data_IF_059846981630
#
_entry.id   IF_059846981630
#
_cell.length_a   1.000
_cell.length_b   1.000
_cell.length_c   1.000
_cell.angle_alpha   90.00
_cell.angle_beta   90.00
_cell.angle_gamma   90.00
#
_symmetry.space_group_name_H-M   'P 1'
#
loop_
_entity.id
_entity.type
_entity.pdbx_description
1 polymer ?
#
# COMPACT_ATOMS: atom_id res chain seq x y z
N UNK A 1 -5.68 19.51 17.23
CA UNK A 1 -5.50 20.08 15.86
C UNK A 1 -6.13 18.69 15.37
N UNK A 2 -6.69 18.57 14.55
CA UNK A 2 -7.07 16.87 13.55
C UNK A 2 -6.09 16.89 12.44
N UNK A 3 -5.78 15.35 12.67
CA UNK A 3 -4.87 15.29 11.49
C UNK A 3 -5.06 15.54 9.73
N UNK A 4 -4.85 16.39 8.84
CA UNK A 4 -5.13 16.36 7.23
C UNK A 4 -4.11 15.71 6.46
N UNK A 5 -4.81 14.68 6.48
CA UNK A 5 -3.26 13.79 5.81
C UNK A 5 -3.65 13.87 4.06
N UNK A 6 -2.24 14.30 3.40
CA UNK A 6 -2.69 14.28 2.19
C UNK A 6 -1.68 12.99 1.51
N UNK A 7 -2.57 11.96 1.33
CA UNK A 7 -1.95 10.88 0.48
C UNK A 7 -1.24 11.16 -0.75
N UNK A 8 0.05 11.13 -1.80
CA UNK A 8 0.67 10.98 -2.16
C UNK A 8 1.71 10.02 -2.53
N UNK A 9 1.41 9.88 -4.19
CA UNK A 9 2.11 8.48 -4.74
C UNK A 9 3.51 9.22 -5.53
N UNK A 10 4.47 8.93 -5.14
CA UNK A 10 5.74 9.85 -5.73
C UNK A 10 6.14 9.19 -6.70
N UNK A 11 5.81 7.86 -7.39
CA UNK A 11 6.30 7.68 -9.14
C UNK A 11 4.96 8.60 -9.75
N UNK A 12 4.09 9.18 -9.26
CA UNK A 12 3.04 9.76 -9.72
C UNK A 12 3.00 10.97 -10.21
N UNK A 13 3.42 11.69 -9.01
CA UNK A 13 3.61 12.92 -7.92
C UNK A 13 4.32 13.59 -9.52
N UNK A 14 5.45 13.43 -9.38
CA UNK A 14 6.73 14.06 -10.21
C UNK A 14 6.74 13.83 -11.77
N UNK A 15 5.53 12.82 -12.63
CA UNK A 15 6.15 12.33 -13.72
C UNK A 15 5.49 13.28 -15.14
N UNK A 16 5.88 14.35 -14.95
CA UNK A 16 5.91 15.14 -16.21
C UNK A 16 5.74 14.54 -17.74
N UNK A 17 5.86 13.20 -17.88
CA UNK A 17 5.83 12.87 -19.12
C UNK A 17 4.60 13.08 -20.34
N UNK A 18 5.10 14.21 -20.95
CA UNK A 18 3.76 14.23 -22.05
C UNK A 18 2.49 13.59 -22.78
N UNK A 19 3.17 12.01 -23.03
CA UNK A 19 2.47 10.94 -22.88
C UNK A 19 2.98 9.89 -22.56
N UNK A 20 2.00 8.80 -22.44
CA UNK A 20 2.53 7.00 -21.86
C UNK A 20 2.10 6.54 -23.04
N UNK A 21 2.79 5.55 -23.42
CA UNK A 21 2.87 4.16 -23.75
C UNK A 21 1.99 3.02 -22.94
N UNK A 22 1.18 2.70 -23.60
CA UNK A 22 0.40 1.38 -22.61
C UNK A 22 1.11 0.53 -22.26
N UNK A 23 1.75 -0.12 -20.91
CA UNK A 23 2.13 -0.91 -21.02
C UNK A 23 3.70 -0.78 -20.91
N UNK A 24 4.22 0.85 -21.33
CA UNK A 24 5.50 1.08 -21.30
C UNK A 24 6.37 0.83 -20.34
N UNK A 25 7.91 0.70 -20.16
CA UNK A 25 8.90 0.85 -19.71
C UNK A 25 8.89 2.01 -18.78
N UNK A 26 9.60 2.36 -17.92
CA UNK A 26 10.14 3.15 -16.96
C UNK A 26 11.11 4.50 -18.00
N UNK A 27 11.39 3.90 -18.91
CA UNK A 27 12.58 4.54 -20.18
C UNK A 27 11.41 5.23 -20.79
N UNK A 28 10.35 4.85 -21.18
CA UNK A 28 9.04 5.30 -21.74
C UNK A 28 8.67 6.16 -21.82
N UNK A 29 7.54 5.56 -20.37
CA UNK A 29 6.88 6.13 -19.83
C UNK A 29 7.04 7.08 -18.53
N UNK A 30 8.31 7.62 -18.04
CA UNK A 30 8.95 8.15 -16.58
C UNK A 30 8.53 7.43 -15.71
N UNK A 31 8.40 7.97 -14.17
CA UNK A 31 8.91 7.77 -12.88
C UNK A 31 8.89 9.35 -12.54
N UNK A 32 8.22 9.66 -11.32
CA UNK A 32 8.86 10.56 -10.42
C UNK A 32 9.42 10.30 -9.19
N UNK A 33 10.52 11.02 -9.38
CA UNK A 33 11.58 11.00 -8.07
C UNK A 33 11.18 11.86 -6.51
N UNK A 34 12.35 11.59 -5.74
CA UNK A 34 11.59 11.96 -4.60
C UNK A 34 12.18 13.31 -4.76
N UNK A 35 13.01 13.99 -5.67
CA UNK A 35 13.62 15.25 -5.82
C UNK A 35 12.19 16.25 -6.27
N UNK A 36 11.43 15.30 -7.30
CA UNK A 36 9.87 16.35 -7.17
C UNK A 36 9.08 17.07 -6.30
N UNK A 37 8.99 16.14 -5.16
CA UNK A 37 8.58 16.82 -3.83
C UNK A 37 9.45 17.49 -3.46
N UNK A 38 9.31 18.66 -4.07
CA UNK A 38 10.10 19.94 -3.73
C UNK A 38 9.75 21.00 -2.52
N UNK A 39 10.73 22.00 -1.64
CA UNK A 39 10.17 22.72 -0.61
C UNK A 39 9.03 23.28 -1.06
N UNK A 40 9.05 23.80 -1.92
CA UNK A 40 7.91 24.43 -3.04
C UNK A 40 6.42 23.58 -2.82
N UNK A 41 6.47 22.60 -3.40
CA UNK A 41 5.25 21.47 -3.37
C UNK A 41 4.74 21.35 -2.03
N UNK A 42 5.67 20.88 -1.18
CA UNK A 42 5.45 20.53 0.41
C UNK A 42 4.82 22.13 0.97
N UNK A 43 5.25 23.03 0.34
CA UNK A 43 5.23 24.39 1.11
C UNK A 43 3.51 24.72 0.63
N UNK A 44 2.96 24.55 -0.81
CA UNK A 44 2.07 24.48 -1.58
C UNK A 44 0.74 23.28 -0.65
N UNK A 45 1.12 22.14 -0.15
CA UNK A 45 0.82 21.47 0.56
C UNK A 45 0.28 22.11 2.06
N UNK A 46 1.11 22.21 2.68
CA UNK A 46 0.99 23.06 3.81
C UNK A 46 0.29 24.15 4.01
N UNK A 47 0.44 25.08 3.16
CA UNK A 47 -0.67 25.94 2.69
C UNK A 47 -2.62 25.66 2.53
N UNK A 48 -2.56 24.27 2.07
CA UNK A 48 -3.66 23.37 1.41
C UNK A 48 -4.20 23.26 2.79
N UNK A 49 -3.67 23.03 3.74
CA UNK A 49 -3.93 22.61 5.17
C UNK A 49 -3.39 21.25 5.83
N UNK A 50 -2.74 20.84 4.90
CA UNK A 50 -1.78 19.27 5.25
C UNK A 50 -0.87 19.68 6.57
N UNK A 51 -1.25 18.40 7.34
CA UNK A 51 0.05 18.37 8.79
C UNK A 51 0.48 16.60 8.16
N UNK A 52 0.30 16.22 7.75
CA UNK A 52 1.12 15.11 7.51
C UNK A 52 0.78 14.68 5.65
N UNK A 53 2.34 14.31 5.10
CA UNK A 53 2.18 13.56 4.01
C UNK A 53 2.46 12.40 3.76
N UNK A 54 1.51 11.56 3.43
CA UNK A 54 1.27 10.10 3.60
C UNK A 54 1.97 9.46 1.80
N UNK A 55 3.19 9.12 2.29
CA UNK A 55 3.78 8.50 0.76
C UNK A 55 3.41 7.35 0.50
N UNK A 56 2.35 6.81 -0.43
CA UNK A 56 2.34 5.54 -1.37
C UNK A 56 3.52 5.12 -1.94
N UNK A 57 3.87 3.86 -1.67
CA UNK A 57 4.66 2.91 -2.73
C UNK A 57 6.25 3.32 -2.53
N UNK A 58 6.71 3.95 -1.45
CA UNK A 58 8.14 4.33 -0.64
C UNK A 58 8.86 2.56 -0.73
N UNK A 59 8.32 1.83 -0.04
CA UNK A 59 8.88 0.65 0.22
C UNK A 59 9.47 -0.01 -0.91
N UNK A 60 10.72 -0.33 -1.16
CA UNK A 60 11.32 -1.46 -2.21
C UNK A 60 10.18 -2.42 -2.79
N UNK A 61 9.96 -2.73 -4.27
CA UNK A 61 8.34 -3.41 -4.68
C UNK A 61 8.98 -4.18 -5.11
N UNK A 62 8.03 -5.10 -5.91
CA UNK A 62 8.33 -6.32 -7.22
C UNK A 62 7.91 -5.27 -8.68
N UNK A 63 9.46 -5.14 -9.15
CA UNK A 63 9.47 -4.43 -10.53
C UNK A 63 10.02 -4.84 -11.83
N UNK A 64 9.58 -5.24 -12.55
CA UNK A 64 10.17 -5.24 -13.98
C UNK A 64 11.24 -4.46 -14.52
N UNK A 65 11.32 -3.53 -13.99
CA UNK A 65 12.96 -2.49 -14.12
C UNK A 65 14.16 -2.79 -13.33
N UNK A 66 15.04 -3.18 -13.93
CA UNK A 66 16.64 -4.02 -13.62
C UNK A 66 17.36 -3.36 -13.21
N UNK A 67 17.51 -3.59 -12.20
CA UNK A 67 18.82 -3.27 -10.82
C UNK A 67 19.84 -3.80 -10.20
N UNK A 68 20.16 -5.00 -10.99
CA UNK A 68 21.06 -5.95 -10.81
C UNK A 68 22.40 -5.49 -10.79
N UNK A 69 23.19 -4.10 -11.10
CA UNK A 69 23.94 -3.41 -10.51
C UNK A 69 24.09 -2.89 -9.37
N UNK A 70 22.99 -2.93 -8.48
CA UNK A 70 22.53 -2.41 -7.24
C UNK A 70 22.44 -3.43 -6.33
N UNK A 71 22.21 -4.69 -6.87
CA UNK A 71 22.26 -6.04 -6.03
C UNK A 71 20.12 -6.00 -5.60
N UNK A 72 19.72 -5.47 -6.55
CA UNK A 72 18.29 -5.40 -7.01
C UNK A 72 18.11 -6.02 -8.64
N UNK A 73 17.69 -7.43 -8.58
CA UNK A 73 17.56 -7.73 -10.13
C UNK A 73 16.11 -7.58 -10.56
N UNK A 74 15.59 -7.40 -11.75
CA UNK A 74 14.02 -7.23 -12.03
C UNK A 74 13.82 -8.36 -11.20
N UNK A 75 12.43 -8.37 -11.14
CA UNK A 75 11.08 -9.28 -10.80
C UNK A 75 10.72 -10.07 -12.12
N UNK A 76 10.27 -11.35 -11.71
CA UNK A 76 10.08 -12.09 -12.36
C UNK A 76 8.86 -11.37 -13.62
N UNK A 77 8.36 -11.39 -14.67
CA UNK A 77 6.94 -10.78 -15.22
C UNK A 77 5.59 -11.44 -14.93
N UNK A 78 5.93 -12.60 -15.03
CA UNK A 78 4.93 -13.59 -14.79
C UNK A 78 4.40 -13.44 -13.00
N UNK A 79 4.85 -12.94 -12.22
CA UNK A 79 5.03 -12.69 -11.03
C UNK A 79 4.90 -11.15 -10.90
N UNK A 80 4.60 -10.21 -11.69
CA UNK A 80 4.77 -8.84 -11.60
C UNK A 80 3.84 -8.22 -12.20
N UNK A 81 2.78 -7.50 -11.29
CA UNK A 81 1.33 -7.32 -11.62
C UNK A 81 1.74 -5.56 -12.47
N UNK A 82 1.89 -5.62 -13.88
CA UNK A 82 2.48 -4.68 -14.41
C UNK A 82 3.51 -4.40 -14.92
N UNK A 83 4.28 -3.37 -15.25
CA UNK A 83 5.69 -3.27 -15.38
C UNK A 83 6.14 -2.60 -14.03
N UNK A 84 5.81 -1.55 -13.86
CA UNK A 84 6.42 -0.82 -12.18
C UNK A 84 5.68 -1.69 -11.41
N UNK A 85 5.10 -2.50 -11.13
CA UNK A 85 4.41 -3.23 -10.23
C UNK A 85 3.42 -2.95 -8.92
N UNK A 86 3.07 -3.55 -8.16
CA UNK A 86 2.28 -3.36 -7.08
C UNK A 86 3.30 -3.13 -5.94
N UNK A 87 2.65 -1.24 -5.27
CA UNK A 87 3.44 -0.82 -4.11
C UNK A 87 3.67 -1.77 -3.12
N UNK A 88 2.28 -3.27 -2.83
CA UNK A 88 1.99 -3.65 -1.48
C UNK A 88 3.27 -5.42 -1.96
N UNK A 89 3.17 -5.40 -2.98
CA UNK A 89 4.17 -6.54 -3.71
C UNK A 89 5.94 -6.09 -3.21
N UNK A 90 5.87 -6.02 -1.47
CA UNK A 90 7.18 -5.50 -1.15
C UNK A 90 8.54 -6.82 -1.23
N UNK A 91 9.50 -6.19 -1.72
CA UNK A 91 10.48 -6.96 -1.83
C UNK A 91 11.70 -7.19 -1.19
N UNK A 92 12.19 -5.69 -0.59
CA UNK A 92 12.66 -5.43 0.47
C UNK A 92 12.51 -4.16 1.64
N UNK A 93 12.08 -5.08 2.56
CA UNK A 93 11.36 -4.05 3.31
C UNK A 93 12.64 -2.50 4.29
N UNK A 94 13.62 -2.79 3.81
CA UNK A 94 14.50 -2.11 4.49
C UNK A 94 15.35 -0.88 3.20
N UNK A 95 14.85 -1.20 2.66
CA UNK A 95 15.21 -0.36 1.27
C UNK A 95 13.74 0.20 0.68
N UNK A 96 14.00 1.65 -0.08
CA UNK A 96 13.08 2.08 -0.78
C UNK A 96 13.07 1.35 -2.46
N UNK A 97 11.94 2.09 -3.08
CA UNK A 97 12.09 1.41 -4.63
C UNK A 97 12.99 2.60 -5.41
N UNK A 98 13.76 1.54 -6.00
CA UNK A 98 15.04 2.63 -6.75
C UNK A 98 14.32 3.74 -8.06
N UNK A 99 12.94 3.08 -8.70
CA UNK A 99 12.31 4.12 -9.27
C UNK A 99 12.37 5.50 -8.78
N UNK A 100 12.31 5.55 -7.75
CA UNK A 100 11.96 6.63 -7.00
C UNK A 100 13.24 7.88 -6.58
N UNK A 101 14.21 7.45 -7.00
CA UNK A 101 15.31 8.02 -6.53
C UNK A 101 16.29 8.20 -8.18
N UNK A 102 16.65 9.56 -8.14
CA UNK A 102 17.52 9.77 -9.15
C UNK A 102 18.66 9.19 -9.58
N UNK A 103 19.45 8.77 -8.45
CA UNK A 103 20.60 7.90 -7.71
C UNK A 103 20.21 6.61 -7.31
N UNK A 104 19.88 5.54 -7.90
CA UNK A 104 19.38 3.82 -7.57
C UNK A 104 20.87 3.99 -6.28
N UNK A 105 22.12 4.12 -6.43
CA UNK A 105 23.25 4.05 -5.55
C UNK A 105 22.73 4.86 -4.11
N UNK A 106 22.16 5.72 -4.39
CA UNK A 106 22.07 6.33 -3.35
C UNK A 106 20.28 6.83 -2.51
N UNK A 107 19.47 5.94 -3.26
CA UNK A 107 18.16 5.97 -2.89
C UNK A 107 17.36 6.21 -1.74
N UNK A 108 18.14 5.57 -0.17
CA UNK A 108 18.10 5.69 0.91
C UNK A 108 18.05 7.01 1.24
N UNK A 109 19.44 7.74 0.63
CA UNK A 109 19.83 8.50 1.49
C UNK A 109 18.88 10.02 0.78
N UNK A 110 18.58 9.74 -0.61
CA UNK A 110 17.54 10.83 -1.24
C UNK A 110 15.97 10.81 -0.59
N UNK A 111 16.02 9.39 0.36
CA UNK A 111 14.64 9.29 0.99
C UNK A 111 14.79 10.11 2.43
N UNK A 112 15.92 9.49 3.05
CA UNK A 112 16.50 10.50 4.41
C UNK A 112 16.17 12.29 3.77
N UNK A 113 16.64 12.50 2.79
CA UNK A 113 16.47 14.03 2.19
C UNK A 113 15.34 14.66 1.89
N UNK A 114 14.45 13.75 1.52
CA UNK A 114 12.48 13.67 1.26
C UNK A 114 12.00 13.91 2.72
N UNK A 115 12.39 13.23 3.75
CA UNK A 115 11.91 13.40 5.41
C UNK A 115 12.53 14.54 5.49
N UNK A 116 13.82 14.92 5.49
CA UNK A 116 13.84 16.07 6.39
C UNK A 116 13.44 17.16 5.65
N UNK A 117 13.24 16.97 4.25
CA UNK A 117 12.66 18.60 3.52
C UNK A 117 11.02 18.45 4.18
N UNK A 118 10.43 17.17 4.23
CA UNK A 118 8.89 17.33 4.83
C UNK A 118 9.27 17.70 6.26
N UNK A 119 9.67 17.54 7.31
CA UNK A 119 10.09 18.21 8.68
C UNK A 119 10.15 19.21 8.60
N UNK A 120 11.15 20.01 7.55
CA UNK A 120 11.15 21.42 7.74
C UNK A 120 10.27 21.98 7.04
N UNK A 121 9.10 21.68 5.98
CA UNK A 121 8.11 22.46 5.88
C UNK A 121 7.18 22.46 6.95
N UNK A 122 7.49 21.98 8.03
CA UNK A 122 6.63 21.65 9.34
C UNK A 122 5.10 20.48 9.16
N UNK A 123 5.87 19.47 8.04
CA UNK A 123 4.88 18.33 8.06
C UNK A 123 5.02 17.22 8.20
N UNK A 124 4.04 16.09 9.11
CA UNK A 124 4.79 14.89 9.22
C UNK A 124 4.98 13.61 8.09
N UNK A 125 5.82 12.71 8.34
CA UNK A 125 5.71 11.49 7.33
C UNK A 125 4.98 10.45 7.28
N UNK A 126 4.09 10.04 6.74
CA UNK A 126 3.36 8.74 7.04
C UNK A 126 3.81 7.86 5.49
N UNK A 127 3.98 6.85 5.89
CA UNK A 127 4.31 5.49 5.00
C UNK A 127 3.34 4.14 4.89
N UNK A 128 3.55 3.59 4.41
CA UNK A 128 2.66 2.19 4.27
C UNK A 128 3.49 1.35 4.82
N UNK A 129 3.04 0.20 5.92
CA UNK A 129 3.46 -1.11 6.25
C UNK A 129 2.48 -2.33 5.86
N UNK A 130 3.06 -3.10 5.20
CA UNK A 130 2.63 -4.10 5.02
C UNK A 130 2.58 -5.07 5.48
N UNK A 131 1.86 -5.50 6.64
CA UNK A 131 2.26 -6.45 7.24
C UNK A 131 1.58 -8.02 6.74
N UNK A 132 0.79 -7.89 6.46
CA UNK A 132 0.03 -8.83 5.47
C UNK A 132 0.56 -10.06 4.55
N UNK A 133 1.91 -9.88 3.66
CA UNK A 133 2.47 -10.70 2.89
C UNK A 133 3.48 -9.47 1.62
N UNK A 134 3.88 -10.17 1.21
CA UNK A 134 5.56 -9.64 0.53
C UNK A 134 5.76 -10.31 -0.89
N UNK A 135 6.35 -9.95 -1.74
CA UNK A 135 6.65 -10.46 -2.84
C UNK A 135 7.19 -11.45 -3.10
N UNK A 136 6.57 -12.05 -3.67
CA UNK A 136 7.22 -13.67 -3.97
C UNK A 136 8.82 -13.68 -4.27
N UNK A 137 9.13 -12.74 -4.86
CA UNK A 137 10.82 -12.59 -4.51
C UNK A 137 11.64 -11.58 -3.82
N UNK A 138 11.08 -11.60 -2.42
CA UNK A 138 11.33 -11.48 -1.57
C UNK A 138 13.14 -11.45 -0.96
N UNK A 139 13.74 -10.43 -1.08
CA UNK A 139 14.83 -10.54 -0.63
C UNK A 139 15.45 -9.05 0.01
N UNK A 140 16.37 -8.95 1.20
CA UNK A 140 16.70 -7.84 1.43
C UNK A 140 18.43 -7.59 1.55
N UNK A 141 19.07 -6.96 1.15
CA UNK A 141 19.88 -6.21 0.67
C UNK A 141 20.48 -5.26 1.79
N UNK A 142 19.88 -4.57 2.46
CA UNK A 142 20.27 -2.87 3.49
C UNK A 142 19.11 -4.16 5.12
N UNK A 143 19.14 -5.43 5.10
CA UNK A 143 18.84 -5.75 6.35
C UNK A 143 20.25 -6.05 7.10
N UNK A 144 20.13 -5.47 8.42
CA UNK A 144 21.12 -6.07 8.95
C UNK A 144 21.68 -7.76 9.17
N UNK A 145 22.99 -7.78 8.87
CA UNK A 145 23.42 -9.13 8.71
C UNK A 145 23.11 -10.39 9.63
N UNK A 146 23.14 -9.77 10.67
CA UNK A 146 22.65 -11.11 11.78
C UNK A 146 21.22 -11.71 11.61
N UNK A 147 20.29 -10.58 10.74
CA UNK A 147 18.95 -10.96 10.89
C UNK A 147 18.87 -11.60 9.36
N UNK A 148 17.99 -13.26 9.30
CA UNK A 148 17.51 -13.80 7.75
C UNK A 148 16.44 -13.29 7.41
N UNK A 149 16.53 -13.35 6.67
CA UNK A 149 15.49 -13.28 5.44
C UNK A 149 14.07 -13.80 5.78
N UNK A 150 13.17 -13.21 5.35
CA UNK A 150 11.94 -13.80 5.73
C UNK A 150 11.86 -14.90 4.93
N UNK A 151 11.30 -16.39 5.61
CA UNK A 151 11.36 -17.73 4.52
C UNK A 151 12.83 -18.27 4.58
N UNK A 152 13.82 -18.05 5.52
CA UNK A 152 15.26 -18.27 5.19
C UNK A 152 15.18 -19.57 6.37
N UNK A 153 14.57 -19.99 6.84
CA UNK A 153 14.48 -21.06 8.13
C UNK A 153 13.54 -20.86 8.29
N UNK A 154 12.61 -21.00 7.29
CA UNK A 154 11.07 -21.77 7.33
C UNK A 154 11.49 -23.08 7.14
N UNK A 155 10.62 -24.16 7.81
CA UNK A 155 10.57 -25.89 7.40
C UNK A 155 9.34 -25.84 6.11
N UNK A 156 9.73 -25.91 4.88
CA UNK A 156 8.94 -25.91 3.29
C UNK A 156 8.34 -27.06 3.74
N UNK A 157 8.46 -28.24 4.00
CA UNK A 157 7.98 -29.56 4.56
C UNK A 157 6.69 -29.35 4.95
N UNK A 158 6.50 -28.34 5.76
CA UNK A 158 5.12 -28.09 6.70
C UNK A 158 4.45 -27.11 5.44
N UNK A 159 2.98 -27.07 5.55
CA UNK A 159 2.47 -26.43 5.57
C UNK A 159 1.90 -25.01 6.06
N UNK A 160 1.86 -25.42 7.63
CA UNK A 160 2.33 -24.77 8.69
C UNK A 160 2.82 -25.17 9.39
N UNK A 161 3.40 -23.91 10.21
CA UNK A 161 4.35 -24.02 11.52
C UNK A 161 4.70 -22.49 12.04
N UNK A 162 4.20 -22.34 13.43
CA UNK A 162 4.27 -21.09 14.34
C UNK A 162 5.78 -20.72 14.05
N UNK A 163 6.97 -21.31 13.51
CA UNK A 163 8.42 -20.79 13.55
C UNK A 163 8.56 -20.56 11.78
N UNK A 164 7.66 -20.79 10.88
CA UNK A 164 8.03 -20.14 9.57
C UNK A 164 7.28 -18.81 9.63
N UNK A 165 7.65 -18.37 8.57
CA UNK A 165 6.88 -16.61 8.15
C UNK A 165 6.54 -16.80 7.00
N UNK A 166 6.19 -18.30 6.49
CA UNK A 166 5.19 -18.55 5.38
C UNK A 166 4.84 -19.48 5.47
N UNK A 167 2.91 -19.40 4.42
CA UNK A 167 2.63 -20.89 4.43
C UNK A 167 3.12 -21.67 3.27
N UNK A 168 2.99 -22.65 3.46
CA UNK A 168 3.86 -24.17 2.07
C UNK A 168 2.10 -24.93 1.79
N UNK A 169 2.79 -24.94 0.18
CA UNK A 169 1.93 -26.06 0.01
C UNK A 169 2.68 -27.21 -0.45
N UNK A 170 3.13 -27.76 0.34
CA UNK A 170 3.93 -29.34 0.36
C UNK A 170 3.91 -29.84 -0.85
N UNK A 171 4.76 -30.19 -1.72
CA UNK A 171 4.60 -30.99 -2.42
C UNK A 171 3.87 -30.60 -3.72
N UNK A 172 3.62 -29.56 -3.59
CA UNK A 172 3.13 -28.83 -4.97
C UNK A 172 3.94 -27.66 -5.61
N UNK A 173 4.34 -27.68 -7.04
CA UNK A 173 4.47 -26.51 -7.56
C UNK A 173 3.86 -25.36 -8.27
N UNK A 174 4.36 -24.13 -7.64
CA UNK A 174 3.53 -22.87 -8.19
C UNK A 174 3.31 -22.47 -9.88
N UNK A 175 2.27 -22.11 -10.34
CA UNK A 175 2.17 -21.90 -11.27
C UNK A 175 1.39 -20.61 -11.52
N UNK A 176 2.33 -19.72 -12.34
CA UNK A 176 1.64 -18.76 -12.30
C UNK A 176 0.31 -18.85 -13.34
N UNK A 177 -0.91 -17.61 -13.31
CA UNK A 177 -1.65 -17.37 -13.67
C UNK A 177 -1.81 -17.39 -15.58
N UNK A 178 -2.58 -18.26 -16.35
CA UNK A 178 -2.55 -17.87 -17.55
C UNK A 178 -2.96 -16.09 -17.66
N UNK A 179 -2.40 -15.33 -18.72
CA UNK A 179 -2.97 -14.17 -19.06
C UNK A 179 -3.71 -14.02 -20.52
N UNK A 180 -5.02 -13.67 -20.72
CA UNK A 180 -5.65 -13.98 -22.33
C UNK A 180 -5.11 -12.72 -22.87
N UNK A 181 -4.72 -11.76 -22.45
CA UNK A 181 -4.48 -10.59 -23.43
C UNK A 181 -3.37 -9.81 -23.00
N UNK A 182 -2.14 -9.50 -23.91
CA UNK A 182 -0.89 -8.72 -23.47
C UNK A 182 -1.42 -7.66 -22.80
N UNK A 183 -0.46 -7.06 -21.57
CA UNK A 183 -1.09 -5.58 -21.09
C UNK A 183 0.26 -4.45 -21.46
N UNK A 184 0.72 -4.25 -22.52
CA UNK A 184 1.65 -4.03 -23.28
C UNK A 184 2.35 -4.52 -24.44
N UNK A 185 3.45 -3.59 -25.18
CA UNK A 185 3.93 -3.92 -26.48
C UNK A 185 4.84 -5.09 -26.24
N UNK A 186 5.40 -6.26 -25.21
CA UNK A 186 5.68 -7.29 -24.61
C UNK A 186 4.52 -8.08 -24.53
N UNK A 187 4.65 -8.52 -24.74
CA UNK A 187 3.29 -10.15 -24.76
C UNK A 187 3.74 -11.02 -23.52
N UNK A 188 3.07 -10.34 -22.56
CA UNK A 188 3.21 -11.87 -21.34
C UNK A 188 3.12 -13.19 -21.80
N UNK A 189 2.80 -13.77 -23.02
CA UNK A 189 2.59 -14.91 -23.81
C UNK A 189 3.87 -15.22 -24.59
N UNK A 190 4.88 -14.56 -24.32
CA UNK A 190 5.91 -14.74 -25.08
C UNK A 190 6.78 -15.09 -23.99
N UNK A 191 6.24 -14.60 -22.55
CA UNK A 191 7.47 -15.23 -21.77
C UNK A 191 7.16 -16.79 -21.52
N UNK A 192 7.55 -17.73 -21.93
CA UNK A 192 7.61 -19.03 -21.35
C UNK A 192 7.16 -19.37 -19.74
N UNK A 193 5.60 -19.74 -19.50
CA UNK A 193 5.63 -20.05 -18.12
C UNK A 193 6.13 -21.11 -17.55
N UNK A 194 7.07 -21.66 -17.53
CA UNK A 194 8.01 -22.31 -17.36
C UNK A 194 9.32 -21.59 -16.58
N UNK A 195 9.14 -20.85 -17.32
CA UNK A 195 11.18 -19.90 -16.80
C UNK A 195 10.73 -19.26 -14.93
N UNK A 196 9.86 -18.98 -14.86
CA UNK A 196 9.52 -19.26 -13.17
C UNK A 196 9.45 -20.13 -12.10
N UNK A 197 10.24 -21.00 -11.23
CA UNK A 197 9.86 -21.63 -10.55
C UNK A 197 9.91 -21.28 -9.25
N UNK A 198 8.78 -22.03 -8.41
CA UNK A 198 8.36 -22.11 -6.91
C UNK A 198 8.32 -23.50 -6.61
N UNK A 199 9.08 -24.02 -6.05
CA UNK A 199 8.46 -25.61 -4.93
C UNK A 199 9.00 -25.41 -3.71
N UNK A 200 8.26 -25.50 -2.71
CA UNK A 200 7.27 -25.84 -2.29
C UNK A 200 6.28 -24.26 -3.19
N UNK A 201 4.97 -24.18 -3.21
CA UNK A 201 4.40 -23.05 -3.89
C UNK A 201 4.05 -22.91 -2.58
N UNK A 202 3.78 -21.40 -2.09
CA UNK A 202 3.59 -20.90 -1.08
C UNK A 202 2.03 -20.10 -1.25
N UNK A 203 1.20 -19.56 -0.31
CA UNK A 203 0.07 -19.46 -0.15
C UNK A 203 0.03 -17.82 -0.76
N UNK A 204 -1.10 -17.23 -1.61
CA UNK A 204 -0.48 -15.57 -1.91
C UNK A 204 -1.59 -15.31 -0.70
N UNK A 205 -1.17 -13.65 -0.69
CA UNK A 205 -1.49 -13.06 0.08
C UNK A 205 -2.75 -12.78 0.79
N UNK A 206 -4.04 -13.06 -0.06
CA UNK A 206 -5.49 -13.14 -0.04
C UNK A 206 -5.69 -14.45 0.42
N UNK A 207 -4.76 -15.64 0.82
CA UNK A 207 -5.39 -16.62 1.44
C UNK A 207 -5.83 -17.42 0.42
N UNK A 208 -5.03 -17.65 -0.73
CA UNK A 208 -5.64 -18.73 -1.83
C UNK A 208 -4.46 -19.89 -1.93
N UNK A 209 -5.52 -21.23 -1.58
CA UNK A 209 -4.76 -22.09 -1.12
C UNK A 209 -4.26 -22.96 -1.93
N UNK A 210 -4.17 -22.74 -3.21
CA UNK A 210 -4.37 -22.97 -4.36
C UNK A 210 -2.66 -22.92 -5.10
N UNK A 211 -1.62 -23.90 -5.75
CA UNK A 211 -0.95 -23.68 -6.17
C UNK A 211 -0.91 -23.08 -8.04
N UNK A 212 -2.42 -22.79 -8.08
CA UNK A 212 -2.52 -22.35 -9.29
C UNK A 212 -3.87 -21.36 -9.07
N UNK A 213 -3.36 -20.11 -8.69
CA UNK A 213 -3.78 -18.79 -8.34
C UNK A 213 -4.29 -18.25 -9.36
N UNK A 214 -5.33 -17.73 -9.98
CA UNK A 214 -6.48 -17.02 -10.76
C UNK A 214 -5.45 -15.33 -10.94
N UNK A 215 -6.25 -14.93 -12.23
CA UNK A 215 -5.45 -13.48 -12.18
C UNK A 215 -6.34 -12.50 -11.15
N UNK A 216 -7.21 -13.07 -10.57
CA UNK A 216 -7.84 -11.94 -9.53
C UNK A 216 -7.29 -11.94 -8.21
N UNK A 217 -6.55 -13.30 -8.44
CA UNK A 217 -5.72 -13.65 -7.09
C UNK A 217 -4.19 -12.56 -6.72
N UNK A 218 -3.92 -12.58 -5.61
CA UNK A 218 -2.78 -11.84 -4.96
C UNK A 218 -1.56 -12.55 -5.51
N UNK A 219 -1.06 -13.38 -6.76
CA UNK A 219 -0.56 -14.28 -7.15
C UNK A 219 0.67 -13.91 -7.24
N UNK A 220 0.89 -12.07 -7.09
CA UNK A 220 2.56 -11.35 -7.17
C UNK A 220 3.35 -11.66 -5.28
N UNK A 221 2.30 -12.08 -4.85
CA UNK A 221 2.04 -12.17 -3.00
C UNK A 221 2.64 -13.07 -2.30
N UNK A 222 2.70 -13.15 -1.14
CA UNK A 222 2.88 -14.87 -0.34
C UNK A 222 2.67 -13.85 0.92
N UNK A 223 1.61 -14.84 1.13
CA UNK A 223 1.30 -14.40 2.73
C UNK A 223 1.99 -15.00 3.73
N UNK A 224 2.26 -13.54 4.72
CA UNK A 224 2.87 -14.32 5.91
C UNK A 224 2.24 -14.63 7.41
N UNK A 225 3.08 -15.38 8.00
CA UNK A 225 2.43 -16.52 8.47
C UNK A 225 2.55 -16.09 10.58
N UNK A 226 1.71 -15.09 10.94
CA UNK A 226 1.92 -15.08 12.64
C UNK A 226 1.52 -15.77 13.17
N UNK A 227 1.11 -17.00 13.09
CA UNK A 227 0.43 -17.90 14.16
C UNK A 227 -0.84 -18.43 14.09
N UNK A 228 -1.40 -17.76 12.53
CA UNK A 228 -2.69 -18.33 12.43
C UNK A 228 -2.97 -19.72 11.96
N UNK A 229 -2.97 -20.80 12.20
CA UNK A 229 -3.38 -21.97 11.14
C UNK A 229 -4.12 -21.88 10.13
N UNK A 230 -4.24 -21.37 9.06
CA UNK A 230 -5.38 -20.95 7.91
C UNK A 230 -5.73 -22.46 7.28
N UNK A 231 -5.51 -23.44 7.77
CA UNK A 231 -5.96 -25.16 6.98
C UNK A 231 -6.49 -25.46 8.42
N UNK A 232 -6.73 -24.99 9.28
CA UNK A 232 -7.43 -25.25 10.30
C UNK A 232 -8.38 -24.55 11.57
N UNK A 233 -7.84 -23.31 11.39
CA UNK A 233 -8.67 -21.96 12.09
C UNK A 233 -7.83 -21.76 13.57
N UNK A 234 -6.85 -22.62 14.25
CA UNK A 234 -6.03 -22.82 15.67
C UNK A 234 -5.00 -21.52 15.07
N UNK A 235 -5.20 -21.07 16.76
CA UNK A 235 -4.33 -19.82 16.95
C UNK A 235 -3.04 -20.33 17.93
N UNK A 236 -1.92 -19.86 17.73
CA UNK A 236 -0.62 -20.21 17.78
C UNK A 236 0.54 -18.80 18.32
N UNK A 237 -0.61 -18.20 19.22
CA UNK A 237 0.32 -17.02 19.72
C UNK A 237 1.44 -17.25 20.40
N UNK A 238 1.71 -18.19 21.54
CA UNK A 238 2.27 -18.46 22.40
C UNK A 238 2.79 -19.49 22.27
N UNK A 239 4.74 -19.43 21.72
CA UNK A 239 5.23 -18.06 22.32
C UNK A 239 4.74 -17.37 21.15
N UNK A 240 5.40 -16.21 21.24
CA UNK A 240 5.88 -15.18 19.95
C UNK A 240 6.49 -15.82 18.84
N UNK A 241 5.90 -15.59 18.15
CA UNK A 241 6.82 -16.33 16.45
C UNK A 241 7.41 -15.30 16.21
N UNK A 242 8.39 -16.27 15.81
CA UNK A 242 9.84 -15.04 15.36
C UNK A 242 9.62 -14.22 14.61
N UNK A 243 8.50 -14.39 13.53
CA UNK A 243 8.28 -13.17 12.58
C UNK A 243 7.43 -11.92 13.66
N UNK A 244 6.96 -12.01 14.69
CA UNK A 244 6.62 -10.71 15.26
C UNK A 244 7.78 -9.65 15.52
N UNK A 245 8.98 -10.59 15.78
CA UNK A 245 10.11 -9.66 16.00
C UNK A 245 10.43 -8.90 14.80
N UNK A 246 10.70 -10.11 13.59
CA UNK A 246 11.40 -9.65 12.47
C UNK A 246 10.32 -7.93 12.22
N UNK A 247 8.91 -8.36 12.09
CA UNK A 247 8.01 -6.81 11.78
C UNK A 247 7.81 -5.86 12.42
N UNK A 248 8.28 -6.13 13.87
CA UNK A 248 8.20 -4.89 14.63
C UNK A 248 9.83 -4.40 14.13
N UNK A 249 10.72 -5.03 14.19
CA UNK A 249 11.98 -4.58 13.75
C UNK A 249 12.10 -3.46 12.69
N UNK A 250 11.44 -4.23 11.39
CA UNK A 250 11.29 -3.35 10.35
C UNK A 250 10.26 -2.07 10.77
N UNK A 251 9.29 -2.02 11.17
CA UNK A 251 8.40 -0.70 12.19
C UNK A 251 9.75 0.17 12.72
N UNK A 252 10.12 -0.28 13.69
CA UNK A 252 11.60 -0.05 14.57
C UNK A 252 12.32 0.93 13.44
N UNK A 253 12.88 0.20 12.50
CA UNK A 253 13.97 0.91 11.44
C UNK A 253 13.34 1.93 11.05
N UNK A 254 12.36 1.85 10.12
CA UNK A 254 11.25 2.80 9.59
C UNK A 254 11.46 4.38 10.44
N UNK A 255 10.97 3.99 11.64
CA UNK A 255 10.73 5.08 12.69
C UNK A 255 11.93 6.01 13.24
N UNK A 256 13.33 5.06 13.10
CA UNK A 256 14.36 5.44 13.09
C UNK A 256 14.81 6.40 12.18
N UNK A 257 14.38 6.17 10.87
CA UNK A 257 14.93 7.30 9.55
C UNK A 257 13.85 8.44 9.78
N UNK A 258 13.15 8.68 10.97
CA UNK A 258 12.45 9.96 11.02
C UNK A 258 10.33 9.79 10.10
N UNK A 259 10.65 8.84 10.08
CA UNK A 259 8.89 8.23 9.63
C UNK A 259 8.35 8.81 10.85
N UNK A 260 7.04 9.49 10.85
CA UNK A 260 6.08 9.57 11.62
C UNK A 260 5.04 9.01 11.91
N UNK A 261 4.55 7.90 11.34
CA UNK A 261 3.92 7.17 11.36
C UNK A 261 3.61 6.21 10.20
N UNK A 262 2.55 4.94 10.20
CA UNK A 262 2.36 3.67 9.26
C UNK A 262 1.21 3.94 9.09
N UNK A 263 0.68 3.57 7.86
CA UNK A 263 -0.84 3.91 7.96
C UNK A 263 -0.17 1.67 7.35
N UNK A 264 -1.46 0.82 8.37
CA UNK A 264 -1.08 -0.75 8.01
C UNK A 264 -1.74 -0.84 7.21
N UNK A 265 -1.46 -1.49 6.10
CA UNK A 265 -1.86 -2.51 5.08
C UNK A 265 -2.52 -3.61 5.16
N UNK A 266 -4.08 -3.90 5.04
CA UNK A 266 -4.84 -4.70 5.26
C UNK A 266 -4.96 -5.43 6.82
N UNK A 267 -4.73 -4.57 7.41
CA UNK A 267 -4.56 -4.52 9.25
C UNK A 267 -5.53 -5.31 9.42
N UNK A 268 -6.82 -5.68 9.57
CA UNK A 268 -7.92 -6.35 9.23
C UNK A 268 -7.35 -8.15 9.10
N UNK A 269 -7.02 -8.27 8.59
CA UNK A 269 -6.06 -9.89 7.56
C UNK A 269 -4.93 -10.17 9.32
N UNK A 270 -4.98 -9.24 9.79
CA UNK A 270 -3.49 -9.81 10.81
C UNK A 270 -4.02 -9.83 12.07
N UNK A 271 -3.42 -10.55 12.80
CA UNK A 271 -4.14 -10.98 14.86
C UNK A 271 -4.25 -9.58 15.33
N UNK A 272 -4.98 -9.36 16.10
CA UNK A 272 -4.67 -7.98 16.88
C UNK A 272 -3.91 -8.43 18.31
N UNK A 273 -3.54 -9.31 18.64
CA UNK A 273 -2.15 -9.63 19.70
C UNK A 273 -1.53 -9.65 18.69
N UNK A 274 -0.94 -9.27 17.40
CA UNK A 274 0.29 -8.80 17.14
C UNK A 274 0.33 -7.61 17.30
N UNK A 275 -0.50 -6.59 16.47
CA UNK A 275 -0.74 -5.15 16.75
C UNK A 275 -0.64 -4.94 17.78
N UNK A 276 -1.05 -5.41 18.81
CA UNK A 276 -1.06 -4.58 20.36
C UNK A 276 0.27 -4.94 20.44
N UNK A 277 0.96 -6.11 20.02
CA UNK A 277 2.60 -6.46 21.02
C UNK A 277 3.02 -5.27 20.38
N UNK A 278 3.70 -5.35 19.00
CA UNK A 278 4.51 -4.38 17.64
C UNK A 278 4.32 -2.88 18.21
N UNK A 279 2.62 -2.47 18.05
CA UNK A 279 2.30 -1.18 18.25
C UNK A 279 3.26 -0.72 19.87
N UNK A 280 2.91 -1.32 20.79
CA UNK A 280 3.23 -0.96 22.19
C UNK A 280 4.48 -1.26 22.24
N UNK A 281 5.82 -2.16 21.60
CA UNK A 281 7.16 -2.35 21.56
C UNK A 281 7.93 -1.20 21.04
N UNK A 282 7.24 -0.31 19.32
CA UNK A 282 7.58 0.78 18.99
C UNK A 282 7.12 1.64 19.48
N UNK A 283 6.16 1.95 20.76
CA UNK A 283 6.21 3.02 21.09
C UNK A 283 7.20 3.29 22.46
N UNK A 284 7.50 2.32 23.27
CA UNK A 284 8.36 2.09 23.85
C UNK A 284 9.94 3.20 23.53
N UNK A 285 9.92 3.04 22.35
CA UNK A 285 11.00 3.95 21.30
C UNK A 285 10.44 5.36 20.99
N UNK A 286 9.34 5.03 20.31
CA UNK A 286 8.70 6.59 19.70
C UNK A 286 7.36 6.57 19.90
N UNK A 287 6.90 7.35 21.47
CA UNK A 287 5.27 7.22 21.98
C UNK A 287 5.10 8.09 20.96
N UNK A 288 4.91 9.01 20.21
CA UNK A 288 4.43 9.34 19.10
C UNK A 288 3.92 9.44 18.09
N UNK A 289 4.64 8.10 17.58
CA UNK A 289 4.34 7.36 16.11
C UNK A 289 3.21 7.15 16.00
N UNK A 290 2.29 7.68 15.23
CA UNK A 290 0.81 7.34 14.59
C UNK A 290 0.50 5.95 13.82
N UNK A 291 -0.29 5.12 14.17
CA UNK A 291 -0.77 4.09 13.64
C UNK A 291 -2.06 4.16 12.83
N UNK A 292 -2.19 4.07 11.38
CA UNK A 292 -3.47 3.90 10.76
C UNK A 292 -3.97 2.40 9.94
N UNK A 293 -4.86 1.86 10.98
CA UNK A 293 -5.41 0.55 10.49
C UNK A 293 -6.75 0.49 9.02
N UNK A 294 -5.94 0.41 7.94
CA UNK A 294 -6.55 -0.15 6.91
C UNK A 294 -7.58 -1.73 7.49
N UNK A 295 -8.80 -1.32 7.93
CA UNK A 295 -9.99 -2.74 8.18
C UNK A 295 -11.23 -2.19 7.87
N UNK A 296 -11.86 -3.46 7.57
CA UNK A 296 -13.16 -3.21 6.96
C UNK A 296 -14.22 -3.93 7.65
N UNK A 297 -14.03 -4.66 8.67
CA UNK A 297 -14.74 -5.12 9.50
C UNK A 297 -15.49 -4.06 10.85
N UNK A 298 -16.57 -3.47 10.21
CA UNK A 298 -17.21 -2.32 11.60
C UNK A 298 -17.38 -2.98 13.20
N UNK A 299 -17.61 -4.59 13.05
CA UNK A 299 -17.78 -5.17 14.58
C UNK A 299 -16.21 -5.03 15.20
N UNK A 300 -15.28 -5.01 14.37
CA UNK A 300 -14.17 -5.50 15.36
C UNK A 300 -12.97 -3.70 15.49
N UNK A 301 -13.82 -2.82 14.98
CA UNK A 301 -12.89 -1.84 15.14
C UNK A 301 -12.62 -1.27 16.71
N UNK A 302 -13.39 -1.43 17.73
CA UNK A 302 -13.29 -1.56 18.85
C UNK A 302 -11.78 -2.29 19.88
N UNK A 303 -11.72 -3.65 18.78
CA UNK A 303 -10.78 -4.31 18.81
C UNK A 303 -9.33 -3.77 18.29
N UNK A 304 -8.93 -2.95 17.64
CA UNK A 304 -8.09 -2.47 16.75
C UNK A 304 -7.73 -1.02 17.37
N UNK A 305 -8.74 -0.27 17.39
CA UNK A 305 -8.82 0.74 18.92
C UNK A 305 -7.58 0.15 19.95
N UNK A 306 -8.51 -0.69 20.40
CA UNK A 306 -7.35 -1.61 21.84
C UNK A 306 -6.08 -1.61 22.07
N UNK A 307 -5.64 -2.20 20.76
CA UNK A 307 -4.34 -3.04 20.35
C UNK A 307 -3.78 -1.99 19.80
N UNK A 308 -4.14 -0.53 20.01
CA UNK A 308 -3.24 0.50 19.80
C UNK A 308 -3.64 1.57 18.36
N UNK A 309 -4.08 1.29 17.43
CA UNK A 309 -4.33 2.08 16.33
C UNK A 309 -4.78 3.42 16.59
N UNK A 310 -4.27 4.67 16.24
CA UNK A 310 -4.95 5.91 16.65
C UNK A 310 -6.20 6.38 15.57
N UNK A 311 -5.79 5.79 14.20
CA UNK A 311 -7.26 5.76 13.41
C UNK A 311 -7.10 4.73 12.62
N UNK A 312 -8.77 4.04 11.96
CA UNK A 312 -9.13 3.10 11.87
C UNK A 312 -9.94 3.71 10.28
N UNK A 313 -10.24 3.19 8.96
CA UNK A 313 -10.65 3.15 8.18
C UNK A 313 -11.99 3.49 8.33
N UNK A 314 -12.68 4.54 7.36
CA UNK A 314 -14.09 4.95 7.49
C UNK A 314 -14.41 4.49 6.24
N UNK A 315 -14.15 3.50 5.51
CA UNK A 315 -14.16 2.67 3.87
C UNK A 315 -15.77 2.17 3.70
N UNK A 316 -16.09 1.34 4.54
CA UNK A 316 -17.57 0.47 4.57
C UNK A 316 -18.32 1.39 5.35
N UNK A 317 -17.76 2.51 5.64
CA UNK A 317 -19.06 3.71 6.28
C UNK A 317 -19.31 4.71 5.45
N UNK A 318 -18.92 5.80 6.38
CA UNK A 318 -18.94 7.34 5.73
C UNK A 318 -18.80 7.38 3.79
N UNK A 319 -17.70 6.78 3.76
CA UNK A 319 -17.17 7.04 1.53
C UNK A 319 -18.65 5.86 1.25
N UNK A 320 -18.53 5.21 1.71
CA UNK A 320 -19.48 4.20 0.89
C UNK A 320 -21.31 4.90 0.99
N UNK A 321 -21.24 5.16 2.23
CA UNK A 321 -22.52 6.15 2.33
C UNK A 321 -22.42 7.50 1.48
N UNK A 322 -21.08 8.54 1.19
CA UNK A 322 -21.04 9.27 0.42
C UNK A 322 -21.52 9.23 -1.21
N UNK A 323 -20.73 8.05 -1.85
CA UNK A 323 -20.46 7.73 -2.85
C UNK A 323 -21.80 7.72 -3.29
N UNK A 324 -22.50 6.70 -2.01
CA UNK A 324 -23.96 6.13 -2.74
C UNK A 324 -25.01 7.76 -2.95
N UNK A 325 -24.89 8.37 -2.00
CA UNK A 325 -26.05 9.89 -2.08
C UNK A 325 -25.42 10.55 -3.28
N UNK A 326 -24.08 10.52 -3.79
CA UNK A 326 -23.75 11.71 -4.56
C UNK A 326 -24.49 11.03 -6.00
N UNK A 327 -24.54 9.89 -6.10
CA UNK A 327 -25.31 9.36 -7.31
C UNK A 327 -26.66 8.54 -7.13
N UNK A 328 -27.36 9.27 -6.28
CA UNK A 328 -28.82 9.40 -5.41
C UNK A 328 -29.21 8.12 -5.52
N UNK A 329 -28.50 7.17 -4.68
CA UNK A 329 -28.76 5.81 -4.26
C UNK A 329 -29.60 5.80 -2.90
N UNK A 330 -29.09 6.40 -2.04
CA UNK A 330 -28.82 6.69 -0.75
C UNK A 330 -29.80 7.95 -0.53
N UNK A 331 -30.62 8.30 0.81
CA UNK A 331 -30.89 9.88 1.35
C UNK A 331 -29.67 10.47 2.44
N UNK A 332 -29.68 11.50 2.07
CA UNK A 332 -28.76 11.97 3.53
C UNK A 332 -28.64 11.73 4.91
N UNK A 333 -30.04 11.12 5.17
CA UNK A 333 -30.38 10.72 6.70
C UNK A 333 -29.18 9.14 7.21
N UNK A 334 -28.58 8.84 6.17
CA UNK A 334 -27.55 7.77 6.13
C UNK A 334 -26.44 8.29 6.96
N UNK A 335 -25.59 9.45 6.73
CA UNK A 335 -24.82 10.03 7.81
C UNK A 335 -25.35 9.95 8.90
N UNK A 336 -26.03 10.46 9.56
CA UNK A 336 -26.39 10.63 10.96
C UNK A 336 -26.88 9.10 11.61
N UNK A 337 -27.10 8.14 10.65
CA UNK A 337 -27.40 6.80 10.99
C UNK A 337 -25.93 5.92 11.50
N UNK A 338 -25.05 6.22 9.87
CA UNK A 338 -23.83 5.81 10.56
C UNK A 338 -22.89 6.36 11.93
N UNK A 339 -22.90 8.05 11.90
CA UNK A 339 -22.56 8.56 13.19
C UNK A 339 -22.78 8.03 14.47
N UNK A 340 -24.17 7.39 14.30
CA UNK A 340 -25.15 7.30 15.23
C UNK A 340 -24.25 5.64 15.74
N UNK A 341 -23.65 4.77 14.86
CA UNK A 341 -23.43 3.60 14.80
C UNK A 341 -21.97 3.04 14.75
N UNK A 342 -21.06 4.57 14.99
CA UNK A 342 -19.32 4.24 15.67
C UNK A 342 -19.39 4.14 17.10
N UNK A 343 -20.64 4.66 17.96
CA UNK A 343 -20.55 4.51 19.01
C UNK A 343 -19.37 4.92 19.93
N UNK A 344 -18.77 6.34 19.55
CA UNK A 344 -17.94 6.95 20.12
C UNK A 344 -16.26 6.51 19.53
N UNK A 345 -16.47 6.26 18.58
CA UNK A 345 -15.07 5.60 17.64
C UNK A 345 -15.21 7.25 16.76
N UNK A 346 -16.30 7.99 16.04
CA UNK A 346 -15.80 8.80 15.21
C UNK A 346 -14.80 9.69 15.41
N UNK A 347 -13.95 9.78 16.57
CA UNK A 347 -12.74 11.15 16.40
C UNK A 347 -11.43 10.35 16.10
N UNK A 348 -12.41 8.47 15.89
CA UNK A 348 -10.89 7.69 15.52
C UNK A 348 -10.90 7.00 13.72
N UNK A 349 -12.05 7.83 13.20
CA UNK A 349 -12.53 7.04 11.81
C UNK A 349 -11.25 8.38 11.03
N UNK A 350 -10.52 7.54 9.76
CA UNK A 350 -10.25 8.28 8.85
C UNK A 350 -10.98 8.07 7.77
N UNK A 351 -11.17 9.50 7.29
CA UNK A 351 -12.31 9.69 5.95
C UNK A 351 -11.68 10.52 4.74
N UNK A 352 -12.31 9.72 3.83
CA UNK A 352 -11.86 10.41 2.83
C UNK A 352 -12.92 10.03 1.78
N UNK A 353 -12.85 10.40 0.64
CA UNK A 353 -13.59 10.43 -0.79
C UNK A 353 -12.73 9.67 -1.92
N UNK A 354 -11.20 10.03 -2.07
CA UNK A 354 -10.36 9.08 -2.88
C UNK A 354 -8.89 8.45 -1.89
N UNK A 355 -8.72 7.11 -2.22
CA UNK A 355 -7.63 6.75 -2.04
C UNK A 355 -6.80 6.10 -3.95
N UNK A 356 -5.93 5.81 -3.52
CA UNK A 356 -4.96 5.08 -4.49
C UNK A 356 -6.11 3.84 -5.10
N UNK A 357 -6.70 2.91 -4.07
CA UNK A 357 -8.09 2.14 -4.66
C UNK A 357 -8.74 2.16 -5.27
N UNK A 358 -9.51 3.54 -5.57
CA UNK A 358 -10.75 3.93 -5.85
C UNK A 358 -10.46 4.40 -6.90
N UNK A 359 -12.04 4.11 -7.72
CA UNK A 359 -12.16 5.13 -8.87
C UNK A 359 -12.36 6.77 -8.29
N UNK A 360 -11.33 7.34 -9.33
CA UNK A 360 -11.62 9.00 -9.48
C UNK A 360 -12.68 9.20 -8.82
N UNK A 361 -13.40 10.04 -8.59
CA UNK A 361 -14.22 11.26 -8.08
C UNK A 361 -14.74 11.40 -9.80
N UNK A 362 -13.82 12.57 -10.33
CA UNK A 362 -14.21 13.17 -11.43
C UNK A 362 -14.03 12.12 -12.79
N UNK A 363 -13.93 10.63 -12.38
CA UNK A 363 -13.71 9.72 -13.61
C UNK A 363 -14.94 9.52 -13.95
N UNK A 364 -15.01 9.68 -15.35
CA UNK A 364 -16.22 9.07 -16.44
C UNK A 364 -16.96 7.80 -15.32
N UNK A 365 -16.28 6.99 -15.21
CA UNK A 365 -17.16 6.04 -14.51
C UNK A 365 -17.27 6.06 -13.19
N UNK A 366 -17.40 7.45 -12.45
CA UNK A 366 -18.33 7.54 -11.69
C UNK A 366 -19.38 9.28 -11.67
N UNK A 367 -18.52 10.24 -11.11
CA UNK A 367 -19.55 11.44 -11.24
C UNK A 367 -19.26 12.48 -12.49
N UNK A 368 -18.41 11.91 -13.18
CA UNK A 368 -17.83 12.47 -14.20
C UNK A 368 -17.40 14.54 -14.58
N UNK A 369 -17.91 15.02 -13.15
CA UNK A 369 -17.98 16.18 -13.23
C UNK A 369 -17.21 16.62 -11.37
N UNK A 370 -15.92 17.01 -11.43
CA UNK A 370 -15.67 16.84 -9.96
C UNK A 370 -16.43 18.24 -9.23
N UNK A 371 -16.71 18.85 -9.14
CA UNK A 371 -17.60 19.61 -8.70
C UNK A 371 -18.91 19.13 -7.63
N UNK A 372 -19.51 18.00 -8.65
CA UNK A 372 -20.40 17.27 -7.69
C UNK A 372 -19.65 16.56 -6.78
N UNK A 373 -18.37 16.28 -6.44
CA UNK A 373 -18.09 15.83 -5.27
C UNK A 373 -17.86 16.76 -4.10
N UNK A 374 -18.25 18.12 -4.29
CA UNK A 374 -17.68 19.30 -3.22
C UNK A 374 -18.73 18.90 -2.29
N UNK A 375 -19.70 18.97 -1.87
CA UNK A 375 -20.21 18.43 -1.03
C UNK A 375 -20.34 17.03 0.19
N UNK A 376 -20.05 16.17 -0.80
CA UNK A 376 -19.40 15.13 -0.16
C UNK A 376 -17.92 15.46 0.76
N UNK A 377 -17.29 15.78 0.08
CA UNK A 377 -16.16 16.52 0.42
C UNK A 377 -15.91 17.55 1.81
N UNK A 378 -16.98 18.57 1.59
CA UNK A 378 -17.39 19.38 3.27
C UNK A 378 -17.86 18.29 3.62
N UNK A 379 -18.79 17.30 3.76
CA UNK A 379 -19.21 16.42 4.80
C UNK A 379 -17.99 15.93 5.42
N UNK A 380 -17.20 15.16 4.39
CA UNK A 380 -15.92 14.59 5.01
C UNK A 380 -15.22 15.37 5.91
N UNK A 381 -14.87 16.94 5.39
CA UNK A 381 -14.08 17.22 6.43
C UNK A 381 -14.62 18.19 7.46
N UNK A 382 -16.09 18.13 7.64
CA UNK A 382 -16.31 18.78 8.35
C UNK A 382 -17.34 18.50 9.90
N UNK A 383 -17.47 17.33 9.68
CA UNK A 383 -18.84 16.11 9.97
C UNK A 383 -17.94 16.18 11.56
N UNK A 384 -16.46 16.09 11.89
CA UNK A 384 -16.43 15.90 13.39
C UNK A 384 -14.98 16.05 13.13
N UNK A 385 -13.98 15.74 14.34
CA UNK A 385 -12.47 15.84 14.34
C UNK A 385 -12.12 14.38 14.34
N UNK A 386 -12.07 13.45 13.31
CA UNK A 386 -11.37 12.18 12.93
C UNK A 386 -10.86 12.91 11.86
N UNK A 387 -9.62 12.12 11.72
CA UNK A 387 -8.81 12.69 10.25
C UNK A 387 -9.65 12.82 8.87
N UNK A 388 -8.68 13.93 8.72
CA UNK A 388 -8.98 13.95 6.59
C UNK A 388 -8.41 13.22 6.06
N UNK A 389 -8.42 12.54 5.01
CA UNK A 389 -7.90 12.25 3.74
C UNK A 389 -7.92 12.60 2.56
N UNK A 390 -7.15 13.82 2.10
CA UNK A 390 -7.41 14.45 0.43
C UNK A 390 -5.68 12.87 -0.37
N UNK A 391 -6.44 12.92 -1.28
CA UNK A 391 -5.20 11.91 -2.61
C UNK A 391 -5.20 12.42 -3.49
N UNK A 392 -3.59 12.67 -3.96
CA UNK A 392 -2.94 13.72 -5.02
C UNK A 392 -3.91 13.50 -6.17
N UNK A 393 -4.30 14.54 -6.66
CA UNK A 393 -4.95 15.02 -7.89
C UNK A 393 -6.14 14.93 -7.83
N UNK A 394 -6.98 14.79 -6.14
CA UNK A 394 -8.50 14.69 -6.16
C UNK A 394 -8.62 16.03 -6.09
N UNK A 395 -7.92 17.45 -5.58
CA UNK A 395 -7.80 18.67 -5.72
C UNK A 395 -7.69 19.21 -7.05
N UNK A 396 -7.87 19.08 -7.71
CA UNK A 396 -7.63 19.19 -9.01
C UNK A 396 -8.21 18.24 -10.25
N UNK A 397 -9.31 17.49 -9.68
CA UNK A 397 -10.14 16.71 -10.27
C UNK A 397 -9.44 15.64 -11.37
N UNK A 398 -8.56 15.03 -11.35
CA UNK A 398 -7.66 14.11 -11.81
C UNK A 398 -8.81 12.63 -11.99
N UNK A 399 -8.95 12.52 -13.80
CA UNK A 399 -10.48 11.86 -14.26
C UNK A 399 -9.19 10.55 -14.32
N UNK A 400 -8.32 10.00 -14.07
CA UNK A 400 -7.90 8.59 -14.37
C UNK A 400 -8.06 8.24 -15.38
N UNK A 401 -8.10 8.84 -16.82
CA UNK A 401 -8.12 8.65 -17.88
C UNK A 401 -7.67 7.80 -19.20
N UNK A 402 -8.08 6.55 -19.22
CA UNK A 402 -7.30 6.14 -20.66
C UNK A 402 -6.97 4.55 -19.78
N UNK A 403 -6.03 3.88 -20.94
CA UNK A 403 -5.77 2.49 -20.53
C UNK A 403 -4.16 2.90 -20.48
N UNK A 404 -3.25 2.01 -19.29
CA UNK A 404 -2.15 2.40 -18.59
C UNK A 404 -1.31 0.96 -18.67
N UNK A 405 -2.04 0.16 -18.85
CA UNK A 405 -1.32 -1.46 -19.08
C UNK A 405 -1.85 -2.22 -18.13
N UNK A 406 -1.51 -2.59 -17.16
CA UNK A 406 -2.41 -3.93 -16.38
C UNK A 406 -3.68 -3.19 -15.65
N UNK A 407 -3.45 -1.94 -15.12
CA UNK A 407 -4.85 -1.70 -14.72
C UNK A 407 -5.85 -1.35 -15.95
N UNK A 408 -5.76 -1.49 -16.83
CA UNK A 408 -6.51 -0.93 -18.48
C UNK A 408 -7.50 0.47 -17.93
N UNK A 409 -8.31 0.67 -18.12
CA UNK A 409 -8.92 2.15 -18.49
C UNK A 409 -10.01 1.16 -17.36
N UNK A 410 -10.21 1.47 -16.03
CA UNK A 410 -10.89 1.37 -14.76
C UNK A 410 -11.24 2.30 -13.95
N UNK A 411 -10.85 3.67 -14.16
CA UNK A 411 -10.72 5.21 -13.67
C UNK A 411 -10.06 5.20 -12.78
N UNK A 412 -9.36 4.41 -12.02
CA UNK A 412 -8.33 4.52 -11.07
C UNK A 412 -6.93 4.68 -11.64
N UNK A 413 -6.37 5.83 -10.36
CA UNK A 413 -4.70 5.75 -11.38
C UNK A 413 -4.07 4.57 -10.89
N UNK A 414 -3.46 4.18 -11.99
CA UNK A 414 -2.97 2.84 -11.83
C UNK A 414 -1.55 3.24 -10.55
N UNK A 415 -1.49 2.04 -9.93
CA UNK A 415 -1.24 1.53 -9.39
C UNK A 415 0.31 0.06 -9.60
N UNK A 416 -0.13 0.16 -10.77
CA UNK A 416 1.16 -1.02 -11.38
C UNK A 416 1.67 -1.12 -12.56
N UNK A 417 1.10 0.76 -12.92
CA UNK A 417 1.90 0.21 -14.46
C UNK A 417 2.47 2.08 -14.18
N UNK A 418 4.24 2.66 -15.00
CA UNK A 418 4.90 3.53 -15.24
C UNK A 418 3.04 5.01 -15.98
N UNK A 419 2.68 5.79 -14.89
CA UNK A 419 1.75 6.45 -15.84
C UNK A 419 2.18 7.77 -15.06
N UNK A 420 1.15 8.87 -14.99
CA UNK A 420 1.04 10.23 -14.97
C UNK A 420 -0.55 10.45 -14.76
N UNK A 421 -0.09 11.90 -13.85
CA UNK A 421 -1.63 12.59 -13.73
C UNK A 421 -1.65 13.88 -14.27
N UNK A 422 -2.27 14.23 -15.35
CA UNK A 422 -2.31 15.10 -16.10
C UNK A 422 -2.74 16.24 -15.63
N UNK A 423 -4.18 16.86 -15.15
CA UNK A 423 -5.03 17.13 -14.35
C UNK A 423 -4.22 17.46 -13.36
N UNK A 424 -3.08 16.89 -12.46
CA UNK A 424 -2.03 17.63 -11.20
C UNK A 424 -1.04 18.70 -11.77
N UNK A 425 -0.65 18.12 -13.47
CA UNK A 425 0.17 18.56 -14.05
C UNK A 425 0.46 19.71 -14.66
N UNK A 426 -0.96 20.43 -14.46
CA UNK A 426 -1.13 21.56 -15.07
C UNK A 426 -0.56 22.39 -14.12
#
# INVERSE_FOLDING_TARGET
>A
MKPIIYQLFPRLFGNTRPQVVVGGTLKDNGCGKFNDISSKALKALRELGATHIWYTGIISHATCTDYSEYGLPASHPLITKGRAGSPYAVRDYYDVDPDLAEDPAQQLEEFKALVTRTHRAGLKVIIDFVANHVARQYHSTLKPEHLPDLGENDDRTLGFSPNNDYYYLPGQTFYPPEFAEPFGPENPMDIDPLSYSENPARVTGNDCLSSRPSLFDWYDTVKLNYGYDIFTGQEHYEPITPLWFKMTHILLYWASLGVDGFRCDMAGMIPVPFWKFAISEVRKKFPNLLFIAEIYEPGRYAEYKGAGFDYLYDKVGLYNILHDILVWKHPALRISDHWKSLQGLDDHMLRFMETHDEIRLASKYFLSDPLKAIPGMLVTACLNKGPLLIYNGQEVGEPAEGATGFSGDDGRTSIFDYTRMPALQK
#
